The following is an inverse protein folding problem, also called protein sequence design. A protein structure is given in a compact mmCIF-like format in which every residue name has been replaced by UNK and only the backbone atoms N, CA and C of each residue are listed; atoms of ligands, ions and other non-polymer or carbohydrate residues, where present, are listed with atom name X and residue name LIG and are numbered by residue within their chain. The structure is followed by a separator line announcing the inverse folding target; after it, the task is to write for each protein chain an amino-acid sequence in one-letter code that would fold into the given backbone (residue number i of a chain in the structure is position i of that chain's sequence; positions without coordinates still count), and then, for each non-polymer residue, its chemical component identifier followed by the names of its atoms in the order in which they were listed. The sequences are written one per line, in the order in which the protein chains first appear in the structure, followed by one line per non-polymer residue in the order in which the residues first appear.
data_IF_952265062431
#
_entry.id   IF_952265062431
#
_cell.length_a   1.000
_cell.length_b   1.000
_cell.length_c   1.000
_cell.angle_alpha   90.00
_cell.angle_beta   90.00
_cell.angle_gamma   90.00
#
_symmetry.space_group_name_H-M   'P 1'
#
loop_
_entity.id
_entity.type
_entity.pdbx_description
1 polymer ?
#
# COMPACT_ATOMS: atom_id res chain seq x y z
N UNK A 1 10.12 -22.05 -6.89
CA UNK A 1 9.05 -21.52 -6.11
C UNK A 1 8.44 -22.52 -5.72
N UNK A 2 6.65 -22.50 -6.73
CA UNK A 2 6.61 -23.70 -6.18
C UNK A 2 6.88 -25.26 -5.72
N UNK A 3 7.46 -25.57 -5.97
CA UNK A 3 8.65 -26.70 -5.04
C UNK A 3 8.33 -26.37 -3.38
N UNK A 4 8.78 -25.09 -2.91
CA UNK A 4 8.52 -25.17 -1.61
C UNK A 4 6.85 -25.05 -0.81
N UNK A 5 6.26 -25.26 -1.46
CA UNK A 5 4.90 -25.82 -1.13
C UNK A 5 4.30 -27.10 -0.62
N UNK A 6 5.63 -27.61 -1.05
CA UNK A 6 5.12 -29.25 -1.29
C UNK A 6 4.36 -29.75 -2.13
N UNK A 7 3.81 -31.19 -1.76
CA UNK A 7 2.85 -32.20 -3.18
C UNK A 7 2.06 -31.43 -2.95
N UNK A 8 1.06 -31.08 -1.43
CA UNK A 8 0.04 -31.61 -1.76
C UNK A 8 -0.82 -29.77 -1.61
N UNK A 9 0.07 -29.08 -1.21
CA UNK A 9 -0.75 -27.57 -1.67
C UNK A 9 -0.11 -27.07 -3.39
N UNK A 10 0.94 -27.89 -3.36
CA UNK A 10 0.74 -27.55 -5.19
C UNK A 10 0.46 -28.37 -6.07
N UNK A 11 -0.64 -29.28 -5.55
CA UNK A 11 -1.29 -30.14 -6.37
C UNK A 11 -2.32 -29.23 -6.92
N UNK A 12 -2.64 -29.70 -8.37
CA UNK A 12 -3.57 -29.17 -9.85
C UNK A 12 -4.73 -29.10 -8.98
N UNK A 13 -5.70 -28.06 -9.62
CA UNK A 13 -7.44 -28.07 -9.09
C UNK A 13 -7.51 -27.28 -9.84
N UNK A 14 -9.16 -27.61 -9.92
CA UNK A 14 -10.02 -26.80 -11.28
C UNK A 14 -10.55 -25.17 -10.40
N UNK A 15 -10.38 -24.21 -10.00
CA UNK A 15 -11.04 -22.85 -9.92
C UNK A 15 -12.27 -22.37 -10.68
N UNK A 16 -13.70 -23.09 -10.45
CA UNK A 16 -14.49 -22.09 -11.35
C UNK A 16 -14.76 -20.91 -10.68
N UNK A 17 -15.15 -19.98 -11.58
CA UNK A 17 -15.22 -18.86 -11.55
C UNK A 17 -16.78 -18.55 -11.25
N UNK A 18 -17.59 -17.88 -10.27
CA UNK A 18 -18.77 -17.75 -9.51
C UNK A 18 -18.68 -16.29 -9.49
N UNK A 19 -20.10 -15.55 -9.74
CA UNK A 19 -20.75 -14.46 -9.79
C UNK A 19 -21.23 -14.21 -8.67
N UNK A 20 -20.72 -13.61 -7.37
CA UNK A 20 -21.19 -13.43 -6.39
C UNK A 20 -21.53 -12.19 -6.37
N UNK A 21 -23.00 -12.10 -5.38
CA UNK A 21 -23.32 -10.37 -5.15
C UNK A 21 -22.28 -9.35 -4.17
N UNK A 22 -22.08 -8.54 -4.53
CA UNK A 22 -21.37 -7.38 -3.53
C UNK A 22 -22.16 -7.06 -2.57
N UNK A 23 -21.59 -7.07 -1.31
CA UNK A 23 -21.78 -7.08 0.28
C UNK A 23 -20.94 -5.90 0.58
N UNK A 24 -21.59 -4.81 1.25
CA UNK A 24 -20.59 -4.13 2.20
C UNK A 24 -20.88 -2.52 1.75
N UNK A 25 -20.38 -1.46 2.48
CA UNK A 25 -20.88 -0.60 2.66
C UNK A 25 -20.14 0.41 1.04
N UNK A 26 -18.91 -0.31 1.18
CA UNK A 26 -18.11 0.15 0.17
C UNK A 26 -18.78 -0.62 -1.27
N UNK A 27 -18.88 -1.53 -0.88
CA UNK A 27 -20.27 -2.36 -2.49
C UNK A 27 -21.37 -1.67 -2.75
N UNK A 28 -21.82 -0.78 -1.58
CA UNK A 28 -23.38 0.23 -1.66
C UNK A 28 -22.69 0.94 -2.82
N UNK A 29 -21.55 1.89 -2.22
CA UNK A 29 -20.66 3.48 -3.06
C UNK A 29 -20.42 3.19 -4.35
N UNK A 30 -19.80 1.85 -4.62
CA UNK A 30 -19.80 1.57 -5.64
C UNK A 30 -20.94 1.26 -6.71
N UNK A 31 -21.89 0.59 -6.38
CA UNK A 31 -22.95 0.65 -7.26
C UNK A 31 -23.61 1.84 -7.53
N UNK A 32 -23.30 2.98 -6.59
CA UNK A 32 -23.71 4.42 -6.89
C UNK A 32 -22.67 5.12 -7.85
N UNK A 33 -21.20 4.68 -8.24
CA UNK A 33 -20.41 4.89 -9.08
C UNK A 33 -20.40 4.28 -10.41
N UNK A 34 -21.19 3.71 -10.98
CA UNK A 34 -20.69 2.86 -12.14
C UNK A 34 -19.75 3.18 -13.14
N UNK A 35 -19.02 3.90 -12.94
CA UNK A 35 -18.04 4.47 -13.71
C UNK A 35 -16.65 3.76 -13.27
N UNK A 36 -16.42 3.71 -12.52
CA UNK A 36 -15.43 3.00 -11.65
C UNK A 36 -15.27 1.54 -11.67
N UNK A 37 -13.68 0.87 -11.88
CA UNK A 37 -13.78 -0.46 -12.23
C UNK A 37 -12.67 -0.90 -11.09
N UNK A 38 -13.26 -1.87 -10.34
CA UNK A 38 -11.79 -2.15 -9.37
C UNK A 38 -12.57 -4.44 -9.52
N UNK A 39 -11.33 -4.94 -9.26
CA UNK A 39 -11.56 -6.23 -9.00
C UNK A 39 -12.63 -6.33 -7.52
N UNK A 40 -13.80 -6.57 -7.49
CA UNK A 40 -14.88 -7.68 -6.29
C UNK A 40 -14.32 -7.27 -4.74
N UNK A 41 -13.48 -8.25 -5.23
CA UNK A 41 -12.70 -8.75 -4.12
C UNK A 41 -11.74 -7.73 -3.51
N UNK A 42 -11.47 -6.79 -3.68
CA UNK A 42 -11.11 -5.29 -2.95
C UNK A 42 -11.42 -4.20 -2.24
N UNK A 43 -12.98 -4.33 -2.39
CA UNK A 43 -13.85 -3.63 -1.76
C UNK A 43 -13.93 -4.09 0.02
N UNK A 44 -14.17 -4.89 0.03
CA UNK A 44 -14.01 -5.80 1.56
C UNK A 44 -12.10 -5.02 2.07
N UNK A 45 -11.41 -4.97 1.19
CA UNK A 45 -10.09 -5.23 1.55
C UNK A 45 -9.75 -3.31 1.86
N UNK A 46 -10.40 -2.78 1.13
CA UNK A 46 -10.58 -0.76 1.66
C UNK A 46 -11.46 -1.12 2.53
N UNK A 47 -12.73 -1.65 3.14
CA UNK A 47 -13.31 -1.43 4.42
C UNK A 47 -12.42 -1.96 5.76
N UNK A 48 -11.79 -2.78 6.02
CA UNK A 48 -10.93 -3.18 6.38
C UNK A 48 -9.44 -2.57 6.88
N UNK A 49 -9.91 -1.58 5.96
CA UNK A 49 -8.17 -0.61 5.88
C UNK A 49 -8.22 0.79 6.25
N UNK A 50 -9.45 1.43 5.40
CA UNK A 50 -9.39 2.82 5.66
C UNK A 50 -10.71 3.12 6.87
N UNK A 51 -9.81 3.95 7.78
CA UNK A 51 -10.21 4.74 8.83
C UNK A 51 -11.20 5.83 8.32
N UNK A 52 -12.52 5.35 8.83
CA UNK A 52 -13.47 6.76 8.33
C UNK A 52 -14.40 7.13 9.61
N UNK A 53 -14.10 6.91 10.83
CA UNK A 53 -14.36 7.67 12.07
C UNK A 53 -13.56 9.02 12.05
N UNK A 54 -12.46 9.37 11.85
CA UNK A 54 -11.93 11.03 11.50
C UNK A 54 -11.76 11.07 9.71
N UNK A 55 -11.77 12.23 9.54
CA UNK A 55 -11.18 12.90 8.69
C UNK A 55 -9.75 12.19 7.97
N UNK A 56 -9.35 12.09 6.74
CA UNK A 56 -8.14 11.51 6.36
C UNK A 56 -7.39 12.37 5.09
N UNK A 57 -6.07 12.39 5.31
CA UNK A 57 -5.84 12.74 3.84
C UNK A 57 -4.83 11.89 3.36
N UNK A 58 -6.11 11.62 1.82
CA UNK A 58 -5.59 10.25 0.60
C UNK A 58 -4.86 11.19 -0.41
N UNK A 59 -4.07 10.39 -0.73
CA UNK A 59 -3.47 9.96 -2.00
C UNK A 59 -3.89 8.96 -2.98
N UNK A 60 -4.79 9.08 -3.62
CA UNK A 60 -4.85 8.23 -5.38
C UNK A 60 -4.01 8.25 -6.43
N UNK A 61 -3.09 7.57 -6.75
CA UNK A 61 -2.49 7.76 -8.43
C UNK A 61 -3.14 6.48 -8.93
N UNK A 62 -3.81 7.25 -10.21
CA UNK A 62 -3.97 6.38 -11.27
C UNK A 62 -5.93 6.71 -10.96
N UNK A 63 -6.63 7.75 -10.71
CA UNK A 63 -7.79 8.18 -10.38
C UNK A 63 -9.25 7.82 -11.44
N UNK A 64 -8.46 7.04 -12.64
CA UNK A 64 -9.52 6.53 -13.17
C UNK A 64 -10.38 7.79 -14.09
N UNK A 65 -10.07 9.03 -14.25
CA UNK A 65 -10.56 10.30 -15.33
C UNK A 65 -11.50 10.67 -14.05
N UNK A 66 -11.36 10.54 -12.57
CA UNK A 66 -11.80 10.55 -11.53
C UNK A 66 -12.73 10.22 -10.88
N UNK A 67 -13.20 8.83 -10.88
CA UNK A 67 -14.49 8.20 -10.92
C UNK A 67 -14.31 7.68 -9.77
N UNK A 68 -13.41 7.14 -9.44
CA UNK A 68 -12.58 6.29 -7.93
C UNK A 68 -12.59 7.78 -6.85
N UNK A 69 -12.35 8.67 -7.41
CA UNK A 69 -12.26 9.89 -6.64
C UNK A 69 -13.59 9.77 -5.57
N UNK A 70 -14.61 10.50 -6.82
CA UNK A 70 -16.35 10.62 -6.55
C UNK A 70 -16.57 9.51 -5.27
N UNK A 71 -15.89 7.86 -5.86
CA UNK A 71 -16.16 6.75 -4.89
C UNK A 71 -15.44 7.06 -3.11
N UNK A 72 -14.15 7.63 -3.63
CA UNK A 72 -13.72 7.88 -2.36
C UNK A 72 -14.09 8.98 -1.58
N UNK A 73 -14.78 10.04 -2.03
CA UNK A 73 -16.06 10.96 -1.71
C UNK A 73 -16.90 11.25 -0.88
N UNK A 74 -17.80 9.84 -1.52
CA UNK A 74 -18.51 9.42 -1.21
C UNK A 74 -18.68 8.38 0.29
N UNK A 75 -17.25 7.85 0.74
CA UNK A 75 -16.77 6.74 1.33
C UNK A 75 -16.28 7.18 2.31
N UNK A 76 -15.60 8.41 2.54
CA UNK A 76 -14.74 8.94 3.18
C UNK A 76 -15.68 9.56 4.56
N UNK A 77 -14.92 9.95 5.20
CA UNK A 77 -15.58 11.16 6.52
C UNK A 77 -15.61 11.89 5.84
N UNK A 78 -16.82 13.39 5.39
CA UNK A 78 -16.57 14.73 5.17
C UNK A 78 -15.60 15.37 5.03
N UNK A 79 -15.43 15.34 6.19
CA UNK A 79 -13.62 16.08 6.75
C UNK A 79 -12.30 15.72 5.44
N UNK A 80 -12.42 14.20 5.39
CA UNK A 80 -11.51 13.91 4.21
C UNK A 80 -10.63 14.98 3.45
N UNK A 81 -9.73 14.84 3.33
CA UNK A 81 -8.90 15.69 1.48
C UNK A 81 -8.43 14.87 0.97
N UNK A 82 -8.83 15.15 -0.28
CA UNK A 82 -8.14 13.76 -1.49
C UNK A 82 -7.44 14.12 -2.40
N UNK A 83 -6.48 13.73 -2.71
CA UNK A 83 -5.18 13.94 -3.35
C UNK A 83 -5.70 13.09 -4.85
N UNK A 84 -5.87 13.40 -6.43
CA UNK A 84 -5.73 13.01 -7.07
C UNK A 84 -4.53 12.87 -8.50
N UNK A 85 -3.63 12.01 -8.26
CA UNK A 85 -2.69 12.11 -9.62
C UNK A 85 -3.54 10.99 -10.89
N UNK A 86 -3.40 11.41 -12.05
CA UNK A 86 -3.62 11.04 -13.17
C UNK A 86 -3.25 11.31 -14.30
N UNK A 87 -3.03 10.80 -15.52
CA UNK A 87 -2.69 11.30 -16.68
C UNK A 87 -3.63 12.27 -17.98
N UNK A 88 -5.01 12.08 -17.03
CA UNK A 88 -6.09 12.45 -18.11
C UNK A 88 -6.56 13.97 -17.32
N UNK A 89 -6.70 14.98 -17.88
CA UNK A 89 -7.11 16.39 -18.03
C UNK A 89 -8.40 16.27 -17.06
N UNK A 90 -9.43 15.35 -17.74
CA UNK A 90 -10.69 15.13 -16.98
C UNK A 90 -10.97 15.21 -15.52
N UNK A 91 -9.66 15.00 -14.75
CA UNK A 91 -9.53 15.23 -13.18
C UNK A 91 -9.81 16.46 -13.05
N UNK A 92 -9.28 17.37 -14.18
CA UNK A 92 -9.91 18.84 -13.47
C UNK A 92 -11.12 19.28 -13.32
N UNK A 93 -12.32 18.15 -14.09
CA UNK A 93 -13.49 18.85 -13.71
C UNK A 93 -14.14 18.69 -12.16
N UNK A 94 -13.46 17.60 -11.45
CA UNK A 94 -13.60 17.56 -10.34
C UNK A 94 -12.84 18.41 -9.12
N UNK A 95 -12.01 18.80 -9.61
CA UNK A 95 -10.76 20.10 -8.63
C UNK A 95 -11.56 20.73 -8.08
N UNK A 96 -11.53 21.12 -6.69
CA UNK A 96 -11.61 22.35 -5.60
C UNK A 96 -13.35 21.89 -5.18
N UNK A 97 -13.80 20.65 -5.20
CA UNK A 97 -15.10 20.50 -5.14
C UNK A 97 -14.74 19.67 -3.64
N UNK A 98 -15.45 20.47 -2.27
CA UNK A 98 -15.37 19.83 -1.48
C UNK A 98 -14.13 18.83 -0.63
N UNK A 99 -12.82 19.33 -0.52
CA UNK A 99 -11.96 18.61 -0.17
C UNK A 99 -11.01 18.32 -1.28
N UNK A 100 -11.01 18.17 -2.58
CA UNK A 100 -10.65 17.27 -3.71
C UNK A 100 -9.55 18.29 -4.09
N UNK A 101 -8.16 18.19 -4.41
CA UNK A 101 -7.12 18.37 -5.06
C UNK A 101 -6.62 17.77 -6.18
N UNK A 102 -5.97 18.02 -7.26
CA UNK A 102 -5.95 17.41 -8.37
C UNK A 102 -4.74 17.58 -9.29
N UNK A 103 -3.84 16.83 -9.27
CA UNK A 103 -2.83 16.92 -10.38
C UNK A 103 -2.46 15.92 -11.40
N UNK A 104 -1.94 16.95 -12.83
CA UNK A 104 -1.95 16.20 -14.06
C UNK A 104 -0.38 15.71 -13.92
N UNK A 105 0.00 14.75 -14.32
CA UNK A 105 1.15 13.89 -14.38
C UNK A 105 0.98 12.74 -15.43
N UNK A 106 1.96 12.36 -16.41
CA UNK A 106 1.85 11.68 -17.19
C UNK A 106 3.30 10.40 -17.19
N UNK A 107 3.75 10.88 -15.31
CA UNK A 107 4.21 10.24 -14.89
C UNK A 107 4.94 10.31 -13.90
N UNK A 108 5.45 9.01 -12.60
CA UNK A 108 5.53 9.75 -11.04
C UNK A 108 6.89 9.66 -10.91
N UNK A 109 7.43 10.99 -11.43
CA UNK A 109 8.69 10.91 -11.13
C UNK A 109 8.98 11.57 -9.71
N UNK A 110 9.96 11.22 -9.02
CA UNK A 110 10.38 11.68 -8.06
C UNK A 110 10.24 13.50 -7.65
N UNK A 111 10.54 14.37 -8.39
CA UNK A 111 10.39 15.78 -8.19
C UNK A 111 8.61 15.92 -8.75
N UNK A 112 8.02 15.30 -8.87
CA UNK A 112 6.93 15.59 -8.75
C UNK A 112 5.89 14.98 -7.85
N UNK A 113 6.23 13.65 -7.21
CA UNK A 113 5.70 13.17 -5.83
C UNK A 113 6.15 14.68 -5.14
N UNK A 114 7.23 14.87 -5.14
CA UNK A 114 8.03 15.54 -3.68
C UNK A 114 7.51 17.12 -3.96
N UNK A 115 6.68 17.58 -5.18
CA UNK A 115 5.80 18.66 -4.64
C UNK A 115 4.38 18.16 -4.26
N UNK A 116 4.18 17.19 -4.74
CA UNK A 116 2.61 17.18 -4.21
C UNK A 116 2.69 16.39 -2.82
N UNK A 117 3.79 15.82 -2.39
CA UNK A 117 4.14 15.71 -0.89
C UNK A 117 4.18 16.81 -0.14
N UNK A 118 4.78 17.87 -0.45
CA UNK A 118 5.55 18.94 0.12
C UNK A 118 3.70 19.93 0.02
N UNK A 119 3.35 19.70 -0.69
CA UNK A 119 1.75 20.53 -0.69
C UNK A 119 0.89 19.87 -0.13
N UNK A 120 0.45 18.66 -0.32
CA UNK A 120 -1.02 18.30 0.26
C UNK A 120 -0.58 17.10 0.91
N UNK A 121 1.01 16.05 1.30
CA UNK A 121 1.24 15.53 2.60
C UNK A 121 1.29 16.09 3.63
N UNK A 122 1.78 15.51 4.90
CA UNK A 122 1.61 14.04 4.67
C UNK A 122 0.29 13.13 4.81
N UNK A 123 -0.12 12.24 4.30
CA UNK A 123 -1.12 11.09 3.65
C UNK A 123 -1.35 10.11 4.84
N UNK A 124 -2.55 10.07 5.04
CA UNK A 124 -2.64 8.81 6.08
C UNK A 124 -3.19 7.44 5.32
N UNK A 125 -3.28 7.93 4.13
CA UNK A 125 -3.79 6.46 3.27
C UNK A 125 -2.83 7.02 1.84
N UNK A 126 -1.99 5.84 1.11
CA UNK A 126 -1.85 6.43 -0.22
C UNK A 126 -2.17 4.98 -0.89
N UNK A 127 -2.62 5.29 -1.98
CA UNK A 127 -3.31 4.36 -3.00
C UNK A 127 -2.65 4.19 -4.28
N UNK A 128 -1.96 3.20 -4.73
CA UNK A 128 -1.33 3.30 -5.92
C UNK A 128 -2.19 2.13 -6.79
N UNK A 129 -3.00 2.81 -7.96
CA UNK A 129 -3.29 2.40 -8.90
C UNK A 129 -3.10 2.84 -10.15
N UNK A 130 -1.76 3.50 -10.31
CA UNK A 130 -1.17 3.99 -11.34
C UNK A 130 -1.07 3.22 -12.91
N UNK A 131 -0.34 3.23 -13.30
CA UNK A 131 0.16 2.58 -14.56
C UNK A 131 0.48 1.64 -14.67
N UNK A 132 0.12 0.50 -13.63
CA UNK A 132 0.74 -0.82 -12.62
C UNK A 132 1.99 -1.31 -13.71
N UNK A 133 3.10 -0.84 -14.00
CA UNK A 133 3.95 -1.06 -14.78
C UNK A 133 5.14 -1.34 -13.51
N UNK A 134 5.95 -2.22 -13.26
CA UNK A 134 6.61 -3.02 -12.18
C UNK A 134 7.74 -2.00 -12.40
N UNK A 135 7.93 -0.91 -12.79
CA UNK A 135 9.16 0.22 -12.66
C UNK A 135 8.05 1.15 -11.91
N UNK A 136 7.25 1.72 -12.17
CA UNK A 136 6.32 2.95 -11.25
C UNK A 136 6.06 2.42 -10.03
N UNK A 137 5.20 1.36 -10.01
CA UNK A 137 5.07 0.77 -8.72
C UNK A 137 6.23 0.93 -7.72
N UNK A 138 7.20 0.47 -7.99
CA UNK A 138 8.24 0.48 -6.91
C UNK A 138 8.69 1.96 -6.98
N UNK A 139 8.96 2.52 -8.01
CA UNK A 139 9.33 4.29 -8.00
C UNK A 139 8.57 5.13 -6.58
N UNK A 140 7.57 4.83 -7.41
CA UNK A 140 6.24 5.58 -6.02
C UNK A 140 6.51 4.90 -4.70
N UNK A 141 6.88 3.83 -4.84
CA UNK A 141 7.00 3.21 -3.17
C UNK A 141 8.43 3.82 -2.58
N UNK A 142 9.27 3.89 -3.14
CA UNK A 142 10.32 4.11 -2.63
C UNK A 142 10.18 5.49 -2.19
N UNK A 143 9.72 6.14 -2.90
CA UNK A 143 9.72 7.90 -2.53
C UNK A 143 8.46 7.72 -1.71
N UNK A 144 7.31 7.48 -2.12
CA UNK A 144 6.16 8.27 -1.16
C UNK A 144 5.81 7.11 0.04
N UNK A 145 6.41 6.11 0.56
CA UNK A 145 6.58 5.49 2.13
C UNK A 145 7.35 6.50 2.67
N UNK A 146 8.21 6.33 2.71
CA UNK A 146 9.49 7.40 3.55
C UNK A 146 9.44 8.72 3.47
N UNK A 147 8.94 9.45 2.54
CA UNK A 147 8.59 10.79 2.27
C UNK A 147 7.61 11.54 2.13
N UNK A 148 5.95 10.58 2.41
CA UNK A 148 5.16 11.25 2.07
C UNK A 148 4.10 10.53 2.61
N UNK A 149 4.35 9.07 3.12
CA UNK A 149 2.94 8.68 4.31
C UNK A 149 3.31 9.21 5.56
N UNK A 150 2.44 9.24 6.39
CA UNK A 150 2.29 9.81 8.01
C UNK A 150 2.75 8.63 8.65
N UNK A 151 2.93 8.91 10.26
CA UNK A 151 2.77 7.70 11.15
C UNK A 151 1.21 7.25 11.32
N UNK A 152 1.93 5.97 11.46
CA UNK A 152 0.65 4.96 10.93
C UNK A 152 -0.20 5.04 9.93
N UNK A 153 0.58 5.80 8.81
CA UNK A 153 -0.47 5.65 7.63
C UNK A 153 -0.09 4.66 6.88
N UNK A 154 -1.23 4.13 5.89
CA UNK A 154 -0.75 2.96 4.90
C UNK A 154 -0.92 3.23 3.61
N UNK A 155 0.28 2.77 3.03
CA UNK A 155 0.31 2.58 1.64
C UNK A 155 -0.53 1.09 0.89
N UNK A 156 -0.74 1.35 -0.20
CA UNK A 156 -1.72 0.35 -0.99
C UNK A 156 -1.11 0.18 -2.49
N UNK A 157 -1.14 -0.86 -2.57
CA UNK A 157 -1.29 -1.52 -4.14
C UNK A 157 -1.93 -2.05 -4.52
N UNK A 158 -3.07 -1.91 -5.84
CA UNK A 158 -3.79 -2.28 -6.65
C UNK A 158 -3.03 -3.11 -7.76
N UNK A 159 -3.68 -4.26 -8.03
CA UNK A 159 -3.56 -4.57 -9.54
C UNK A 159 -1.66 -5.28 -9.55
N UNK A 160 -1.16 -5.56 -8.64
CA UNK A 160 -0.04 -5.87 -8.67
C UNK A 160 0.21 -7.58 -9.07
N UNK A 161 -0.96 -8.48 -9.93
CA UNK A 161 -0.70 -9.14 -10.77
C UNK A 161 -0.30 -8.42 -11.69
N UNK A 162 -0.30 -7.63 -12.34
CA UNK A 162 0.45 -6.56 -13.21
C UNK A 162 2.11 -7.42 -13.79
N UNK A 163 2.38 -7.23 -12.40
CA UNK A 163 3.92 -7.90 -12.47
C UNK A 163 3.92 -9.27 -12.63
N UNK A 164 3.00 -10.26 -13.41
CA UNK A 164 3.04 -11.25 -13.93
C UNK A 164 2.65 -11.38 -15.70
N UNK A 165 2.28 -9.90 -15.70
CA UNK A 165 2.01 -10.00 -16.89
C UNK A 165 3.01 -9.20 -18.10
N UNK A 166 3.36 -10.12 -19.28
CA UNK A 166 4.70 -9.11 -19.55
C UNK A 166 4.45 -8.06 -20.44
N UNK A 167 3.51 -7.47 -20.62
CA UNK A 167 2.88 -6.14 -20.73
C UNK A 167 3.70 -5.30 -20.04
N UNK A 168 3.14 -5.14 -18.28
CA UNK A 168 3.61 -4.25 -17.35
C UNK A 168 4.80 -4.84 -16.96
N UNK A 169 5.68 -6.28 -16.98
CA UNK A 169 6.65 -5.90 -16.75
C UNK A 169 7.73 -5.40 -17.51
N UNK A 170 8.20 -4.03 -17.33
CA UNK A 170 8.72 -2.97 -17.78
C UNK A 170 10.27 -2.95 -17.32
N UNK A 171 10.47 -3.45 -15.81
CA UNK A 171 11.63 -3.14 -15.41
C UNK A 171 12.09 -5.16 -14.81
N UNK A 172 13.27 -5.26 -14.07
CA UNK A 172 14.10 -6.06 -13.93
C UNK A 172 13.34 -6.40 -12.58
N UNK A 173 12.91 -5.41 -11.97
CA UNK A 173 12.72 -5.42 -10.35
C UNK A 173 11.20 -5.58 -10.23
N UNK A 174 10.52 -6.49 -9.76
CA UNK A 174 8.95 -6.11 -9.73
C UNK A 174 8.87 -5.58 -8.25
N UNK A 175 7.45 -4.64 -8.07
CA UNK A 175 6.57 -4.74 -7.44
C UNK A 175 6.83 -5.80 -6.00
N UNK A 176 6.32 -6.94 -6.72
CA UNK A 176 7.04 -8.12 -5.84
C UNK A 176 8.16 -9.25 -5.50
N UNK A 177 9.15 -8.30 -6.11
CA UNK A 177 10.47 -8.57 -5.76
C UNK A 177 10.45 -7.18 -4.28
N UNK A 178 10.55 -6.04 -4.53
CA UNK A 178 10.37 -5.64 -3.92
C UNK A 178 9.54 -5.58 -2.72
N UNK A 179 8.62 -6.26 -1.95
CA UNK A 179 7.86 -6.72 -1.07
C UNK A 179 8.43 -8.06 -0.68
N UNK A 180 9.01 -8.79 -1.26
CA UNK A 180 10.23 -10.07 -0.80
C UNK A 180 10.96 -9.18 0.26
N UNK A 181 12.21 -8.06 -1.02
CA UNK A 181 13.33 -7.01 -0.07
C UNK A 181 12.38 -6.50 1.36
N UNK A 182 10.94 -5.84 1.30
CA UNK A 182 10.57 -5.55 2.53
C UNK A 182 10.35 -6.31 3.60
N UNK A 183 9.70 -7.81 3.54
CA UNK A 183 10.04 -8.79 4.27
C UNK A 183 11.25 -9.30 4.92
N UNK A 184 12.37 -9.29 4.39
CA UNK A 184 13.79 -9.24 4.81
C UNK A 184 14.59 -8.02 5.40
N UNK A 185 13.98 -7.00 5.32
CA UNK A 185 14.27 -5.51 5.71
C UNK A 185 13.19 -5.66 7.16
N UNK A 186 12.07 -5.92 7.16
CA UNK A 186 11.49 -5.89 8.03
C UNK A 186 12.37 -6.69 9.31
N UNK A 187 12.84 -8.00 9.08
CA UNK A 187 13.26 -8.85 10.22
C UNK A 187 14.72 -8.47 10.06
N UNK A 188 15.42 -7.48 9.37
CA UNK A 188 16.93 -7.30 9.32
C UNK A 188 17.52 -7.25 10.67
N UNK A 189 17.17 -7.10 11.82
CA UNK A 189 17.60 -6.74 13.53
C UNK A 189 17.88 -8.38 13.76
N UNK A 190 17.23 -8.92 13.48
CA UNK A 190 17.53 -10.79 13.71
C UNK A 190 18.54 -11.35 13.07
N UNK A 191 18.74 -10.80 11.41
CA UNK A 191 20.43 -11.23 11.42
C UNK A 191 21.76 -10.88 11.78
N UNK A 192 21.39 -9.86 12.96
CA UNK A 192 22.57 -9.34 13.80
C UNK A 192 22.42 -10.35 15.17
N UNK A 193 21.43 -11.02 15.58
CA UNK A 193 21.29 -11.35 16.89
C UNK A 193 21.66 -12.98 16.47
N UNK A 194 22.22 -13.59 17.93
CA UNK A 194 22.61 -15.30 17.57
C UNK A 194 21.55 -16.29 18.05
N UNK A 195 21.04 -15.44 19.07
CA UNK A 195 19.60 -16.13 19.61
C UNK A 195 18.90 -14.74 20.18
N UNK A 196 17.55 -15.64 21.14
CA UNK A 196 16.64 -14.27 22.04
C UNK A 196 16.93 -13.78 23.11
N UNK A 197 18.61 -14.17 23.20
CA UNK A 197 19.08 -13.08 24.72
C UNK A 197 19.13 -12.05 24.55
N UNK A 198 19.70 -12.31 23.02
CA UNK A 198 20.27 -10.33 22.70
C UNK A 198 18.94 -10.10 22.59
N UNK A 199 17.72 -10.09 22.71
CA UNK A 199 17.11 -9.15 23.36
C UNK A 199 16.05 -9.09 24.69
N UNK A 200 16.50 -9.89 25.50
CA UNK A 200 16.12 -9.84 27.10
C UNK A 200 16.51 -8.83 27.87
N UNK A 201 15.53 -8.41 28.65
CA UNK A 201 16.07 -7.02 29.56
C UNK A 201 17.07 -7.53 30.44
N UNK A 202 17.91 -6.89 30.76
CA UNK A 202 19.27 -7.14 32.01
C UNK A 202 20.19 -8.70 31.56
N UNK A 203 20.11 -9.14 30.17
CA UNK A 203 20.87 -9.90 30.25
C UNK A 203 22.44 -9.62 29.46
N UNK A 204 23.44 -9.99 29.71
CA UNK A 204 24.70 -9.55 29.36
C UNK A 204 24.51 -9.19 27.87
N UNK A 205 24.41 -10.06 27.32
CA UNK A 205 23.74 -10.73 25.72
C UNK A 205 22.98 -9.33 24.99
N UNK A 206 22.80 -8.53 25.20
CA UNK A 206 21.33 -7.56 25.28
C UNK A 206 21.85 -6.87 24.07
N UNK A 207 21.68 -6.48 22.90
CA UNK A 207 21.75 -5.59 22.23
C UNK A 207 21.06 -4.37 22.54
N UNK A 208 21.96 -3.32 22.27
CA UNK A 208 21.29 -1.87 22.61
C UNK A 208 20.72 -0.89 21.16
N UNK A 209 22.15 -1.29 20.36
CA UNK A 209 21.68 -0.84 18.98
C UNK A 209 22.27 -2.19 18.22
N UNK A 210 21.98 -1.87 16.73
CA UNK A 210 21.68 -2.63 15.58
C UNK A 210 21.95 -1.58 14.37
N UNK A 211 22.69 -1.97 13.69
CA UNK A 211 22.59 -1.14 11.96
C UNK A 211 21.98 -2.05 11.52
N UNK A 212 20.84 -1.65 10.72
CA UNK A 212 19.77 -2.35 9.77
C UNK A 212 19.75 -1.01 8.77
N UNK A 213 18.65 -1.29 7.51
CA UNK A 213 18.27 -0.71 6.38
C UNK A 213 16.98 0.54 6.71
N UNK A 214 17.36 1.83 6.93
CA UNK A 214 16.54 2.83 7.29
C UNK A 214 14.98 2.79 7.46
N UNK A 215 14.33 2.09 6.45
CA UNK A 215 13.16 0.80 6.15
C UNK A 215 12.89 0.25 7.35
N UNK A 216 13.64 -0.75 8.06
CA UNK A 216 13.19 -1.42 9.56
C UNK A 216 12.33 -0.73 10.79
N UNK A 217 13.10 0.26 11.43
CA UNK A 217 12.44 0.66 11.90
C UNK A 217 11.33 1.85 12.18
N UNK A 218 10.90 1.82 10.63
CA UNK A 218 9.35 2.35 10.27
C UNK A 218 8.77 1.38 9.95
N UNK A 219 8.57 0.64 9.41
CA UNK A 219 7.67 -0.81 8.53
C UNK A 219 6.79 -1.30 9.93
N UNK A 220 5.80 -1.34 9.44
CA UNK A 220 4.76 -1.58 10.81
C UNK A 220 4.61 -3.07 10.67
N UNK A 221 3.88 -3.58 9.24
CA UNK A 221 3.71 -4.66 8.49
C UNK A 221 3.53 -4.99 7.18
N UNK A 222 3.50 -5.69 7.00
CA UNK A 222 2.92 -5.93 5.31
C UNK A 222 1.96 -6.90 5.51
N UNK A 223 0.50 -6.72 4.35
CA UNK A 223 -0.31 -7.48 3.90
C UNK A 223 -0.62 -8.10 2.83
N UNK A 224 -0.70 -9.35 2.50
CA UNK A 224 -0.57 -9.74 1.05
C UNK A 224 -2.14 -9.86 0.79
N UNK A 225 -2.21 -9.81 -0.18
CA UNK A 225 -4.03 -10.11 -0.36
C UNK A 225 -3.98 -10.53 -1.98
N UNK A 226 -4.94 -11.04 -2.76
CA UNK A 226 -5.20 -11.51 -3.82
C UNK A 226 -4.79 -10.04 -4.85
N UNK A 227 -3.88 -9.90 -5.54
CA UNK A 227 -3.10 -8.43 -6.26
C UNK A 227 -3.31 -7.18 -5.71
N UNK A 228 -3.12 -7.18 -4.62
CA UNK A 228 -3.52 -6.20 -3.33
C UNK A 228 -2.74 -6.32 -2.31
N UNK A 229 -1.81 -5.30 -2.22
CA UNK A 229 -0.24 -5.17 -1.18
C UNK A 229 -0.73 -3.97 -0.37
N UNK A 230 -0.57 -4.45 1.13
CA UNK A 230 -0.15 -3.07 1.64
C UNK A 230 0.69 -2.70 2.90
N UNK A 231 1.20 -2.19 2.65
CA UNK A 231 2.39 -1.60 3.59
C UNK A 231 2.05 -0.69 4.67
N UNK A 232 2.28 -0.81 5.95
CA UNK A 232 2.21 0.18 7.14
C UNK A 232 3.24 0.73 7.62
N UNK A 233 3.14 2.07 7.98
CA UNK A 233 4.40 2.95 8.39
C UNK A 233 3.69 2.98 9.90
N UNK A 234 5.01 2.58 10.62
CA UNK A 234 5.17 2.54 12.09
C UNK A 234 6.29 2.71 12.94
N UNK A 235 6.26 3.50 14.02
CA UNK A 235 7.74 3.68 14.70
C UNK A 235 7.68 2.22 15.51
N UNK A 236 9.01 1.20 15.31
CA UNK A 236 8.97 0.13 15.52
C UNK A 236 10.74 0.46 16.60
N UNK A 237 10.82 -0.39 18.05
CA UNK A 237 11.87 0.22 18.59
C UNK A 237 12.20 -1.47 18.09
N UNK A 238 13.60 -1.89 19.00
CA UNK A 238 13.98 -2.98 19.13
C UNK A 238 13.56 -4.59 20.15
N UNK A 239 12.90 -5.54 19.46
CA UNK A 239 12.03 -6.01 19.70
C UNK A 239 12.84 -5.81 21.34
N UNK A 240 11.77 -6.52 22.45
CA UNK A 240 12.38 -6.60 23.91
C UNK A 240 11.66 -8.21 24.30
N UNK A 241 12.41 -8.93 24.68
CA UNK A 241 11.93 -10.14 25.41
C UNK A 241 11.35 -9.85 26.79
N UNK A 242 9.68 -9.96 26.90
CA UNK A 242 9.86 -9.90 28.13
C UNK A 242 9.20 -11.61 28.93
N UNK A 243 10.39 -11.92 29.46
CA UNK A 243 10.62 -13.07 30.42
C UNK A 243 10.45 -12.56 31.51
N UNK A 244 8.74 -13.04 32.33
CA UNK A 244 8.51 -12.75 33.58
C UNK A 244 9.42 -13.79 34.66
N UNK A 245 10.59 -14.17 34.20
CA UNK A 245 10.85 -15.66 34.70
C UNK A 245 12.46 -15.23 35.72
#
# INVERSE_FOLDING_TARGET
MLRTLGPDLASMTTWPAVDTELHGEMAEVFKRTPRVHKLAHYLPIYEAVVDRARPIRMLEIGSFYGDSIQMWQEYLHPGSHIVGIDINSRLLKIADLGGINVRIAGGQHPSFLTEVATEFGPFDFILDGGSHTSSNMVSSFRYLFANALSQNGVYMVEDVHCDYWTPYRDSRVSFIDLVRALIDAMHSHYQAASDETCFRVGHPDRMREVTVPAITPILGGIEIYDSVVIVRRATRDLPRSIDPS
#
